data_IF_482306489413
#
_entry.id   IF_482306489413
#
_cell.length_a   1.000
_cell.length_b   1.000
_cell.length_c   1.000
_cell.angle_alpha   90.00
_cell.angle_beta   90.00
_cell.angle_gamma   90.00
#
_symmetry.space_group_name_H-M   'P 1'
#
loop_
_entity.id
_entity.type
_entity.pdbx_description
1 polymer ?
#
# COMPACT_ATOMS: atom_id res chain seq x y z
N UNK A 1 18.79 -0.36 -9.31
CA UNK A 1 19.44 -1.97 -9.91
C UNK A 1 17.66 -2.49 -9.81
N UNK A 2 16.73 -2.42 -10.87
CA UNK A 2 15.64 -3.36 -10.78
C UNK A 2 16.49 -4.64 -10.64
N UNK A 3 16.44 -5.53 -9.78
CA UNK A 3 16.81 -7.16 -9.45
C UNK A 3 15.37 -7.86 -10.27
N UNK A 4 16.13 -8.61 -11.06
CA UNK A 4 14.89 -9.23 -11.61
C UNK A 4 13.78 -10.15 -10.84
N UNK A 5 13.12 -9.60 -10.43
CA UNK A 5 11.82 -10.24 -9.57
C UNK A 5 11.63 -11.86 -9.93
N UNK A 6 11.85 -12.31 -9.15
CA UNK A 6 11.99 -13.76 -9.77
C UNK A 6 10.42 -14.57 -10.67
N UNK A 7 9.57 -13.42 -10.35
CA UNK A 7 8.70 -13.55 -11.76
C UNK A 7 9.05 -12.88 -12.87
N UNK A 8 8.96 -13.88 -14.46
CA UNK A 8 8.50 -12.98 -15.52
C UNK A 8 7.86 -12.26 -15.59
N UNK A 9 8.30 -10.82 -16.05
CA UNK A 9 7.33 -9.82 -16.52
C UNK A 9 6.13 -10.16 -17.40
N UNK A 10 4.74 -9.86 -16.98
CA UNK A 10 3.69 -10.46 -17.76
C UNK A 10 2.98 -11.59 -16.56
N UNK A 11 3.64 -12.18 -16.19
CA UNK A 11 3.08 -13.36 -15.23
C UNK A 11 2.28 -12.77 -14.17
N UNK A 12 1.03 -13.56 -13.91
CA UNK A 12 0.83 -12.88 -12.43
C UNK A 12 1.44 -13.09 -11.11
N UNK A 13 1.40 -12.72 -9.81
CA UNK A 13 2.17 -12.84 -8.72
C UNK A 13 1.69 -14.22 -8.32
N UNK A 14 2.71 -14.95 -7.75
CA UNK A 14 1.91 -16.24 -7.05
C UNK A 14 1.21 -16.16 -6.25
N UNK A 15 0.23 -17.58 -5.62
CA UNK A 15 -0.58 -17.54 -5.04
C UNK A 15 -0.46 -18.03 -3.83
N UNK A 16 0.75 -19.07 -3.67
CA UNK A 16 1.18 -19.76 -2.83
C UNK A 16 2.60 -19.07 -1.62
N UNK A 17 3.07 -17.94 -2.48
CA UNK A 17 3.85 -17.17 -1.40
C UNK A 17 3.61 -15.67 -1.85
N UNK A 18 4.19 -15.20 -0.54
CA UNK A 18 3.81 -13.19 -0.96
C UNK A 18 5.16 -12.84 -1.27
N UNK A 19 5.41 -11.47 -2.43
CA UNK A 19 6.50 -11.20 -2.71
C UNK A 19 6.47 -10.06 -2.28
N UNK A 20 7.36 -9.42 -0.86
CA UNK A 20 6.89 -8.33 -0.82
C UNK A 20 8.13 -6.94 -1.79
N UNK A 21 7.41 -5.58 -1.29
CA UNK A 21 8.34 -4.82 -1.78
C UNK A 21 9.74 -4.88 -1.43
N UNK A 22 10.77 -3.85 -1.84
CA UNK A 22 11.94 -3.76 -1.19
C UNK A 22 11.94 -2.85 -0.53
N UNK A 23 11.03 -1.63 -0.47
CA UNK A 23 10.72 -0.53 0.66
C UNK A 23 9.23 -0.66 1.03
N UNK A 24 9.44 -0.45 2.36
CA UNK A 24 8.24 -0.35 2.95
C UNK A 24 7.33 0.78 2.81
N UNK A 25 6.37 1.05 2.04
CA UNK A 25 5.69 2.53 2.34
C UNK A 25 5.67 3.06 3.33
N UNK A 26 5.31 4.56 3.47
CA UNK A 26 4.46 5.39 4.59
C UNK A 26 3.23 5.37 3.64
N UNK A 27 1.84 4.94 4.73
CA UNK A 27 0.62 5.18 4.64
C UNK A 27 0.13 6.60 5.31
N UNK A 28 -0.58 7.57 5.04
CA UNK A 28 -0.97 8.67 5.91
C UNK A 28 -2.48 8.67 5.40
N UNK A 29 -3.42 8.62 6.35
CA UNK A 29 -4.53 8.83 6.79
C UNK A 29 -5.45 10.12 7.56
N UNK A 30 -5.07 11.02 7.01
CA UNK A 30 -5.71 12.21 7.58
C UNK A 30 -3.86 12.87 8.09
N UNK A 31 -3.44 12.84 9.02
CA UNK A 31 -2.03 13.69 9.41
C UNK A 31 -1.53 12.55 9.97
N UNK A 32 -2.29 11.21 10.31
CA UNK A 32 -1.23 10.09 11.19
C UNK A 32 -1.18 9.24 10.03
N UNK A 33 0.63 8.58 10.31
CA UNK A 33 0.85 7.53 9.77
C UNK A 33 0.28 6.20 10.37
N UNK A 34 -0.33 5.67 9.60
CA UNK A 34 -1.04 4.23 9.67
C UNK A 34 -0.40 3.07 9.46
N UNK A 35 -0.61 1.88 10.26
CA UNK A 35 0.16 1.33 10.85
C UNK A 35 0.28 -0.01 8.94
N UNK A 36 1.25 0.01 8.26
CA UNK A 36 1.16 -0.85 7.28
C UNK A 36 1.92 -2.70 7.39
N UNK A 37 0.73 -2.98 7.35
CA UNK A 37 0.24 -4.48 7.93
C UNK A 37 1.21 -5.63 6.36
N UNK A 38 0.99 -5.00 5.06
CA UNK A 38 0.92 -5.94 3.98
C UNK A 38 1.58 -4.85 2.62
N UNK A 39 2.58 -4.82 1.92
CA UNK A 39 3.42 -4.26 1.05
C UNK A 39 3.84 -5.15 -0.13
N UNK A 40 3.57 -5.78 -0.96
CA UNK A 40 3.83 -6.69 -2.22
C UNK A 40 3.56 -6.80 -3.66
N UNK A 41 4.11 -7.71 -4.22
CA UNK A 41 2.84 -7.76 -5.37
C UNK A 41 1.52 -8.45 -4.84
N UNK A 42 0.72 -8.33 -5.68
CA UNK A 42 -0.75 -8.80 -5.64
C UNK A 42 -1.38 -9.65 -5.92
N UNK A 43 -1.30 -10.67 -5.02
CA UNK A 43 -1.27 -12.68 -5.66
C UNK A 43 -1.95 -12.90 -6.53
N UNK A 44 -1.91 -13.18 -7.43
CA UNK A 44 -3.10 -13.73 -8.93
C UNK A 44 -3.12 -12.86 -9.63
N UNK A 45 -2.29 -11.31 -9.61
CA UNK A 45 -2.55 -10.28 -10.62
C UNK A 45 -1.31 -10.04 -11.17
N UNK A 46 -1.55 -9.65 -12.55
CA UNK A 46 -0.09 -9.22 -13.46
C UNK A 46 0.06 -7.57 -12.71
N UNK A 47 1.24 -7.49 -12.88
CA UNK A 47 2.12 -5.60 -12.90
C UNK A 47 0.95 -5.14 -11.65
N UNK A 48 0.37 -6.06 -10.43
CA UNK A 48 -0.12 -5.09 -9.49
C UNK A 48 0.26 -5.29 -8.19
N UNK A 49 1.10 -3.99 -7.24
CA UNK A 49 1.11 -3.73 -6.28
C UNK A 49 0.02 -3.67 -5.09
N UNK A 50 -0.23 -4.52 -3.88
CA UNK A 50 -1.22 -4.41 -2.61
C UNK A 50 -0.55 -3.38 -1.71
N UNK A 51 -0.90 -2.93 -1.00
CA UNK A 51 -0.68 -2.39 0.15
C UNK A 51 -2.06 -2.70 0.94
N UNK A 52 -1.59 -2.89 2.45
CA UNK A 52 -2.58 -3.04 3.43
C UNK A 52 -2.13 -2.15 4.62
N UNK A 53 -2.91 -1.16 4.77
CA UNK A 53 -2.75 -0.41 6.14
C UNK A 53 -4.24 -0.16 7.12
N UNK A 54 -3.86 -0.33 8.39
CA UNK A 54 -4.83 -0.42 9.08
C UNK A 54 -5.27 1.36 9.65
N UNK A 55 -6.33 1.65 9.39
CA UNK A 55 -6.94 2.68 9.81
C UNK A 55 -6.40 2.86 10.62
N UNK A 56 -5.83 3.94 11.46
CA UNK A 56 -5.09 4.87 12.55
C UNK A 56 -6.49 4.76 13.49
N UNK A 57 -6.57 4.24 14.51
CA UNK A 57 -7.95 4.66 15.61
C UNK A 57 -7.67 5.98 16.11
N UNK A 58 -8.09 7.10 16.12
CA UNK A 58 -8.11 8.14 16.33
C UNK A 58 -9.59 8.97 15.63
N UNK A 59 -10.09 10.00 16.92
CA UNK A 59 -11.57 9.90 17.13
C UNK A 59 -11.72 10.97 15.92
N UNK A 60 -10.79 11.83 15.05
CA UNK A 60 -10.80 12.64 14.27
C UNK A 60 -10.71 12.13 12.53
N UNK A 61 -10.18 10.82 12.97
CA UNK A 61 -10.40 9.72 11.48
C UNK A 61 -11.60 9.23 11.47
N UNK A 62 -12.65 10.03 10.68
CA UNK A 62 -14.41 9.72 10.56
C UNK A 62 -14.83 10.62 9.53
N UNK A 63 -15.88 10.30 8.53
CA UNK A 63 -16.23 10.73 7.11
C UNK A 63 -15.33 11.00 6.19
N UNK A 64 -14.88 11.45 5.26
CA UNK A 64 -14.01 11.83 4.18
C UNK A 64 -12.78 12.07 4.74
N UNK A 65 -11.69 11.51 4.70
CA UNK A 65 -10.18 11.75 5.41
C UNK A 65 -9.40 11.54 3.71
N UNK A 66 -8.23 12.44 3.51
CA UNK A 66 -7.46 11.92 2.62
C UNK A 66 -6.44 11.02 2.67
N UNK A 67 -5.81 9.64 1.78
CA UNK A 67 -4.73 9.41 1.91
C UNK A 67 -4.04 9.26 1.30
N UNK A 68 -2.65 9.28 1.79
CA UNK A 68 -1.69 9.63 0.49
C UNK A 68 -0.84 8.10 0.51
N UNK A 69 0.00 7.69 -0.12
CA UNK A 69 0.94 6.82 0.19
C UNK A 69 2.42 7.28 -0.47
N UNK A 70 3.38 7.42 0.67
CA UNK A 70 4.87 7.82 0.30
C UNK A 70 5.77 6.70 0.32
N UNK A 71 6.83 6.53 -0.97
CA UNK A 71 8.06 5.89 -1.24
C UNK A 71 8.83 6.57 -1.37
N UNK A 72 10.41 6.19 -0.73
CA UNK A 72 11.66 6.96 -1.02
C UNK A 72 11.70 8.28 -0.89
N UNK A 73 10.99 9.70 -0.10
CA UNK A 73 10.50 10.43 -0.67
C UNK A 73 9.82 11.20 -1.57
N UNK A 74 8.61 10.10 -2.38
CA UNK A 74 7.85 10.52 -3.19
C UNK A 74 6.89 10.33 -2.59
N UNK A 75 5.53 11.41 -2.85
CA UNK A 75 4.20 11.44 -2.63
C UNK A 75 3.32 11.05 -3.60
N UNK A 76 1.88 10.12 -3.68
CA UNK A 76 1.42 9.93 -4.50
C UNK A 76 0.25 10.93 -4.35
N UNK A 77 -0.41 11.28 -5.21
CA UNK A 77 -1.71 11.65 -5.44
C UNK A 77 -2.37 11.34 -4.08
N UNK A 78 -3.43 12.77 -3.83
CA UNK A 78 -4.14 12.50 -2.85
C UNK A 78 -5.84 12.02 -3.35
N UNK A 79 -6.02 10.82 -2.47
CA UNK A 79 -7.61 10.35 -2.58
C UNK A 79 -8.15 10.65 -1.30
N UNK A 80 -9.42 11.18 -1.42
CA UNK A 80 -10.64 11.12 -0.10
C UNK A 80 -11.21 9.70 -0.44
N UNK A 81 -10.67 9.11 1.42
CA UNK A 81 -11.57 7.91 1.70
C UNK A 81 -12.96 8.02 2.05
N UNK A 82 -13.90 7.36 2.67
CA UNK A 82 -15.17 7.29 3.37
C UNK A 82 -14.80 6.31 4.72
N UNK A 83 -14.46 6.90 6.38
CA UNK A 83 -14.10 6.54 6.99
C UNK A 83 -15.48 6.19 7.86
N UNK A 84 -16.32 4.80 8.20
CA UNK A 84 -17.37 4.76 9.15
C UNK A 84 -17.02 4.93 10.70
N UNK A 85 -18.02 5.22 11.44
CA UNK A 85 -17.95 5.00 13.13
C UNK A 85 -17.67 3.61 13.29
#
# INVERSE_FOLDING_TARGET
>A
AYTDLPEPDGSPAPSDRLIPTVYTPQVFVSVVEAEVLFSGLAPGWINLWQVNARVPDQPFIRGLVPLVVRLQGLTSNVVSIWVAE
#
